data_IF_705498081407
#
_entry.id   IF_705498081407
#
_cell.length_a   1.000
_cell.length_b   1.000
_cell.length_c   1.000
_cell.angle_alpha   90.00
_cell.angle_beta   90.00
_cell.angle_gamma   90.00
#
_symmetry.space_group_name_H-M   'P 1'
#
loop_
_entity.id
_entity.type
_entity.pdbx_description
1 polymer ?
#
# COMPACT_ATOMS: atom_id res chain seq x y z
N UNK A 1 -2.27 32.85 5.53
CA UNK A 1 -1.16 31.79 5.21
C UNK A 1 -2.04 30.88 4.10
N UNK A 2 -1.26 30.68 3.21
CA UNK A 2 -1.61 29.58 1.91
C UNK A 2 -1.03 28.59 2.33
N UNK A 3 -1.69 27.33 2.99
CA UNK A 3 -0.84 25.99 3.23
C UNK A 3 -0.92 25.22 1.88
N UNK A 4 0.60 25.78 0.81
CA UNK A 4 0.73 24.86 0.04
C UNK A 4 0.84 23.35 0.15
N UNK A 5 -0.01 22.63 0.31
CA UNK A 5 0.33 21.10 0.26
C UNK A 5 0.80 21.01 -0.69
N UNK A 6 2.14 21.06 -1.44
CA UNK A 6 2.68 19.85 -1.74
C UNK A 6 2.53 18.55 -1.86
N UNK A 7 1.38 18.25 -2.57
CA UNK A 7 0.88 16.66 -3.25
C UNK A 7 1.79 16.43 -4.11
N UNK A 8 2.96 15.84 -3.90
CA UNK A 8 3.93 15.19 -4.56
C UNK A 8 3.21 13.55 -4.72
N UNK A 9 2.24 13.39 -5.60
CA UNK A 9 1.47 11.91 -5.91
C UNK A 9 3.11 11.38 -6.65
N UNK A 10 3.56 10.31 -5.79
CA UNK A 10 4.38 9.42 -5.82
C UNK A 10 3.70 8.57 -7.28
N UNK A 11 4.42 8.21 -8.08
CA UNK A 11 3.90 7.19 -9.23
C UNK A 11 2.99 5.92 -8.75
N UNK A 12 2.34 5.54 -9.26
CA UNK A 12 1.49 4.79 -8.74
C UNK A 12 1.99 3.14 -8.90
N UNK A 13 2.22 2.21 -8.13
CA UNK A 13 3.60 1.17 -8.66
C UNK A 13 2.49 -0.05 -9.37
N UNK A 14 3.24 -0.33 -9.90
CA UNK A 14 2.22 -1.65 -11.14
C UNK A 14 2.12 -2.36 -9.47
N UNK A 15 1.47 -3.13 -9.33
CA UNK A 15 0.79 -3.98 -8.44
C UNK A 15 0.64 -5.44 -9.06
N UNK A 16 1.06 -6.46 -8.64
CA UNK A 16 1.02 -7.98 -8.96
C UNK A 16 0.25 -8.93 -8.06
N UNK A 17 -1.10 -9.38 -8.33
CA UNK A 17 -1.37 -10.34 -6.87
C UNK A 17 -0.83 -11.99 -7.33
N UNK A 18 -0.68 -12.24 -6.21
CA UNK A 18 -0.35 -13.83 -6.79
C UNK A 18 -0.92 -14.79 -5.17
N UNK A 19 -1.54 -15.75 -5.75
CA UNK A 19 -1.91 -16.99 -4.79
C UNK A 19 -0.82 -17.50 -3.86
N UNK A 20 -0.77 -17.34 -3.01
CA UNK A 20 0.28 -18.21 -1.81
C UNK A 20 -0.35 -19.73 -1.33
N UNK A 21 0.37 -20.19 -0.72
CA UNK A 21 0.02 -21.28 0.05
C UNK A 21 -0.78 -21.15 1.07
N UNK A 22 -0.85 -19.79 1.48
CA UNK A 22 -1.10 -19.30 3.21
C UNK A 22 -2.14 -18.12 2.79
N UNK A 23 -2.43 -17.92 1.63
CA UNK A 23 -3.10 -16.48 1.35
C UNK A 23 -3.10 -15.73 -0.11
N UNK A 24 -2.59 -14.29 0.21
CA UNK A 24 -2.76 -13.89 -1.19
C UNK A 24 -1.09 -12.60 -0.69
N UNK A 25 -0.55 -13.37 -2.09
CA UNK A 25 0.95 -12.19 -1.97
C UNK A 25 0.11 -10.93 -3.03
N UNK A 26 0.91 -9.79 -2.45
CA UNK A 26 0.52 -8.82 -3.17
C UNK A 26 1.91 -8.03 -3.38
N UNK A 27 2.74 -7.96 -4.25
CA UNK A 27 3.49 -7.48 -4.73
C UNK A 27 3.55 -6.29 -5.77
N UNK A 28 4.36 -5.40 -5.31
CA UNK A 28 4.53 -4.13 -6.27
C UNK A 28 6.31 -3.72 -6.50
N UNK A 29 5.62 -2.94 -7.61
CA UNK A 29 7.23 -2.12 -8.38
C UNK A 29 8.03 -0.95 -7.06
N UNK A 30 8.75 -0.95 -7.20
CA UNK A 30 9.37 0.00 -5.93
C UNK A 30 9.49 1.34 -6.83
N UNK A 31 8.73 2.43 -5.91
CA UNK A 31 8.49 3.91 -6.36
C UNK A 31 9.49 4.83 -6.12
N UNK A 32 10.29 5.48 -6.80
CA UNK A 32 11.16 6.49 -6.49
C UNK A 32 10.58 8.09 -5.68
N UNK A 33 11.27 7.64 -4.75
CA UNK A 33 11.08 8.56 -3.39
C UNK A 33 9.85 8.13 -2.80
N UNK A 34 9.87 6.46 -2.72
CA UNK A 34 8.74 6.26 -1.69
C UNK A 34 9.71 5.33 -0.59
N UNK A 35 9.29 5.81 0.94
CA UNK A 35 9.65 5.23 2.13
C UNK A 35 9.27 4.33 2.74
N UNK A 36 7.67 4.83 2.28
CA UNK A 36 6.78 3.13 2.62
C UNK A 36 5.33 3.10 1.45
N UNK A 37 4.96 2.16 2.03
CA UNK A 37 4.01 1.45 1.17
C UNK A 37 2.54 0.98 1.71
N UNK A 38 1.39 1.76 1.89
CA UNK A 38 0.06 1.56 2.53
C UNK A 38 -0.69 0.78 1.01
N UNK A 39 -0.88 -0.29 2.18
CA UNK A 39 -1.69 -1.19 1.47
C UNK A 39 -3.28 -1.03 1.85
N UNK A 40 -3.85 -1.27 1.29
CA UNK A 40 -5.41 -1.22 1.57
C UNK A 40 -6.12 -2.29 0.81
N UNK A 41 -7.25 -3.36 1.19
CA UNK A 41 -8.26 -4.13 1.08
C UNK A 41 -9.52 -3.58 1.25
N UNK A 42 -9.79 -4.25 0.18
CA UNK A 42 -11.40 -4.41 -0.01
C UNK A 42 -12.42 -5.13 -0.64
N UNK A 43 -13.18 -5.53 0.39
CA UNK A 43 -14.06 -7.06 -0.25
C UNK A 43 -15.46 -6.68 -1.55
N UNK A 44 -15.54 -5.57 -1.36
CA UNK A 44 -16.18 -5.11 -2.81
C UNK A 44 -15.73 -4.06 -3.69
N UNK A 45 -15.69 -3.82 -5.14
CA UNK A 45 -14.95 -3.68 -5.77
C UNK A 45 -15.10 -2.37 -6.02
N UNK A 46 -16.41 -1.95 -5.79
CA UNK A 46 -16.97 -0.56 -5.38
C UNK A 46 -16.86 -0.18 -4.33
N UNK A 47 -16.56 -0.72 -3.20
CA UNK A 47 -16.43 -0.22 -1.84
C UNK A 47 -15.82 0.51 -1.53
N UNK A 48 -15.87 1.20 -0.20
CA UNK A 48 -15.00 2.28 0.38
C UNK A 48 -13.12 1.17 0.70
N UNK A 49 -12.23 1.52 0.13
CA UNK A 49 -11.23 1.12 1.00
C UNK A 49 -11.15 1.10 2.33
N UNK A 50 -11.50 1.85 2.73
CA UNK A 50 -11.41 2.56 4.14
C UNK A 50 -10.25 3.79 3.94
N UNK A 51 -10.11 4.33 5.36
CA UNK A 51 -9.16 5.85 5.43
C UNK A 51 -8.02 5.10 5.56
N UNK A 52 -7.80 3.72 6.59
CA UNK A 52 -6.81 3.26 7.28
C UNK A 52 -6.41 2.25 6.45
N UNK A 53 -4.75 2.62 6.00
CA UNK A 53 -4.03 1.24 5.48
C UNK A 53 -4.56 -0.12 6.19
N UNK A 54 -4.30 -1.42 5.78
CA UNK A 54 -4.25 -2.95 6.52
C UNK A 54 -3.52 -2.99 6.71
N UNK A 55 -2.14 -2.44 6.19
CA UNK A 55 -1.18 -2.65 6.41
C UNK A 55 -0.09 -1.45 6.04
N UNK A 56 0.80 -1.44 6.58
CA UNK A 56 2.15 -0.49 6.09
C UNK A 56 3.56 -1.31 5.87
N UNK A 57 4.29 -1.34 4.71
CA UNK A 57 5.20 -1.94 4.49
C UNK A 57 6.19 -0.85 3.78
N UNK A 58 7.47 -0.59 4.37
CA UNK A 58 8.41 -0.01 4.48
C UNK A 58 9.49 0.05 3.65
N UNK A 59 9.84 0.65 2.72
CA UNK A 59 10.84 0.55 1.39
C UNK A 59 12.38 0.30 2.60
N UNK A 60 13.18 -1.10 1.68
CA UNK A 60 12.84 -1.10 0.27
C UNK A 60 11.96 -2.92 0.05
N UNK A 61 11.44 -2.91 1.34
CA UNK A 61 10.32 -3.94 0.72
C UNK A 61 9.06 -3.52 -0.26
N UNK A 62 9.42 -4.51 -1.04
CA UNK A 62 7.83 -4.64 -1.66
C UNK A 62 7.04 -5.87 -2.30
N UNK A 63 6.83 -6.33 -1.26
CA UNK A 63 5.68 -7.60 -0.77
C UNK A 63 5.26 -7.21 0.66
N UNK A 64 3.86 -7.90 0.31
CA UNK A 64 3.02 -8.54 1.48
C UNK A 64 2.15 -9.27 1.04
N UNK A 65 2.35 -10.06 2.47
CA UNK A 65 1.46 -11.49 2.36
C UNK A 65 0.08 -11.31 3.12
N UNK A 66 -1.44 -11.20 2.59
CA UNK A 66 -2.26 -11.24 3.23
C UNK A 66 -2.78 -12.60 3.56
N UNK A 67 -2.95 -12.92 4.68
CA UNK A 67 -3.00 -14.83 5.30
C UNK A 67 -4.88 -14.52 5.39
N UNK A 68 -5.50 -13.53 5.82
CA UNK A 68 -6.41 -13.62 5.67
C UNK A 68 -7.51 -14.17 4.76
N UNK A 69 -8.24 -15.21 5.20
CA UNK A 69 -9.01 -16.16 4.57
C UNK A 69 -10.05 -15.22 4.12
N UNK A 70 -10.62 -14.44 2.85
CA UNK A 70 -11.74 -13.79 2.15
C UNK A 70 -12.29 -14.59 0.88
N UNK A 71 -13.78 -15.07 0.47
CA UNK A 71 -14.18 -14.90 -0.40
C UNK A 71 -13.69 -14.07 -1.94
N UNK A 72 -13.51 -12.93 -1.76
CA UNK A 72 -13.20 -11.84 -2.65
C UNK A 72 -11.91 -11.03 -1.56
N UNK A 73 -11.30 -10.44 -2.06
CA UNK A 73 -10.24 -9.57 -2.11
C UNK A 73 -9.53 -8.55 -2.63
N UNK A 74 -9.75 -7.21 -2.70
CA UNK A 74 -9.46 -5.97 -4.03
C UNK A 74 -8.11 -5.55 -3.41
N UNK A 75 -7.26 -5.08 -3.60
CA UNK A 75 -6.00 -4.55 -3.25
C UNK A 75 -5.60 -3.49 -4.14
N UNK A 76 -4.91 -2.39 -3.34
CA UNK A 76 -4.68 -1.01 -3.77
C UNK A 76 -3.58 -0.49 -3.07
N UNK A 77 -2.50 -0.55 -3.28
CA UNK A 77 -1.40 0.15 -2.67
C UNK A 77 -0.82 1.50 -3.35
N UNK A 78 -0.46 1.95 -1.94
CA UNK A 78 -0.40 3.70 -2.50
C UNK A 78 1.53 3.63 -1.88
N UNK A 79 1.85 4.50 -2.56
CA UNK A 79 3.37 4.63 -2.22
C UNK A 79 3.30 6.00 -1.76
N UNK A 80 3.93 6.23 -0.78
CA UNK A 80 3.97 7.32 0.41
C UNK A 80 5.05 7.35 0.63
N UNK A 81 5.51 9.09 1.12
CA UNK A 81 7.00 9.35 1.30
C UNK A 81 6.16 10.16 2.51
N UNK A 82 6.75 9.48 3.86
CA UNK A 82 5.88 10.01 4.81
C UNK A 82 7.66 10.22 5.93
N UNK A 83 7.42 11.78 6.35
CA UNK A 83 8.58 12.25 6.93
C UNK A 83 8.47 11.00 8.44
N UNK A 84 9.31 9.99 7.95
CA UNK A 84 9.14 8.86 9.78
C UNK A 84 10.07 9.73 10.71
N UNK A 85 9.50 10.37 11.87
CA UNK A 85 10.32 10.74 12.94
C UNK A 85 11.35 10.06 13.07
N UNK A 86 12.68 10.02 12.49
CA UNK A 86 14.19 9.55 12.87
C UNK A 86 13.87 8.92 14.18
N UNK A 87 13.90 7.45 14.40
CA UNK A 87 14.03 7.25 15.45
C UNK A 87 15.09 7.34 16.83
N UNK A 88 15.00 8.14 17.72
CA UNK A 88 15.74 9.36 18.20
C UNK A 88 16.29 7.94 19.08
#
# INVERSE_FOLDING_TARGET
>A
VTVTVNLTSLAVPEITISKSASGVLVSWEPVTNANCYHIYRATDPYGDYGTLPIATVLAPQTSWEDTEILPMAFYKVVAALEDLPAKQ
#
